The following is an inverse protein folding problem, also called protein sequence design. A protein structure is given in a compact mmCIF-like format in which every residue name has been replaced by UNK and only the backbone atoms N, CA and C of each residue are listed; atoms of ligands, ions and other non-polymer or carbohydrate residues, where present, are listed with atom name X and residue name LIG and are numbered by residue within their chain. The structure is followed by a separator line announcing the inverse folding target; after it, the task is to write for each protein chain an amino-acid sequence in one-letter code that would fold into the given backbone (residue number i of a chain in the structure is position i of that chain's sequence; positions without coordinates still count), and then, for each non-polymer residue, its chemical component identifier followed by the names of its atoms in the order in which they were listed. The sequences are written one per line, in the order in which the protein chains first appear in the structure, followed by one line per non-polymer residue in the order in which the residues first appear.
data_IF_776797791010
#
_entry.id   IF_776797791010
#
_cell.length_a   1.000
_cell.length_b   1.000
_cell.length_c   1.000
_cell.angle_alpha   90.00
_cell.angle_beta   90.00
_cell.angle_gamma   90.00
#
_symmetry.space_group_name_H-M   'P 1'
#
loop_
_entity.id
_entity.type
_entity.pdbx_description
1 polymer ?
#
# COMPACT_ATOMS: atom_id res chain seq x y z
N UNK A 1 -8.94 21.08 9.75
CA UNK A 1 -9.52 20.60 8.46
C UNK A 1 -8.24 20.93 7.39
N UNK A 2 -7.24 20.51 7.72
CA UNK A 2 -6.03 20.91 6.31
C UNK A 2 -4.99 19.38 6.41
N UNK A 3 -5.29 18.35 6.28
CA UNK A 3 -4.73 17.13 6.34
C UNK A 3 -4.52 16.62 4.73
N UNK A 4 -5.07 17.72 3.37
CA UNK A 4 -5.66 16.70 1.88
C UNK A 4 -5.14 17.54 0.75
N UNK A 5 -3.62 18.01 0.96
CA UNK A 5 -2.99 18.32 0.21
C UNK A 5 -1.77 18.01 -0.22
N UNK A 6 -0.95 16.76 1.31
CA UNK A 6 0.03 16.10 1.06
C UNK A 6 -0.24 14.38 0.53
N UNK A 7 -1.20 14.17 0.05
CA UNK A 7 -1.33 12.94 -0.73
C UNK A 7 -1.05 13.52 -2.02
N UNK A 8 -1.58 14.15 -2.44
CA UNK A 8 -1.57 14.66 -3.61
C UNK A 8 -0.14 14.77 -4.30
N UNK A 9 0.64 15.57 -3.12
CA UNK A 9 2.36 15.67 -3.90
C UNK A 9 3.34 14.91 -3.92
N UNK A 10 3.22 13.39 -2.98
CA UNK A 10 3.43 12.30 -3.60
C UNK A 10 3.49 11.76 -4.77
N UNK A 11 2.33 12.10 -5.46
CA UNK A 11 1.66 11.53 -6.69
C UNK A 11 2.19 12.60 -7.96
N UNK A 12 2.76 13.59 -7.79
CA UNK A 12 3.30 13.95 -8.41
C UNK A 12 4.47 14.17 -9.70
N UNK A 13 4.93 13.00 -8.81
CA UNK A 13 6.82 13.12 -9.17
C UNK A 13 6.55 11.57 -10.17
N UNK A 14 5.40 10.89 -10.37
CA UNK A 14 5.34 9.69 -11.40
C UNK A 14 5.05 10.06 -12.34
N UNK A 15 6.23 10.17 -13.46
CA UNK A 15 6.78 10.11 -14.49
C UNK A 15 5.72 9.18 -15.57
N UNK A 16 5.60 8.22 -15.14
CA UNK A 16 5.74 6.99 -15.45
C UNK A 16 4.39 6.24 -15.86
N UNK A 17 3.60 6.40 -14.17
CA UNK A 17 2.28 5.42 -14.13
C UNK A 17 1.52 6.72 -14.21
N UNK A 18 0.02 6.27 -14.84
CA UNK A 18 -1.20 6.72 -14.75
C UNK A 18 -2.16 6.54 -13.36
N UNK A 19 -1.31 6.75 -12.19
CA UNK A 19 -2.21 7.08 -11.16
C UNK A 19 -3.41 8.16 -11.12
N UNK A 20 -4.58 7.21 -11.05
CA UNK A 20 -5.78 8.07 -11.20
C UNK A 20 -5.90 8.76 -10.07
N UNK A 21 -6.59 9.90 -10.10
CA UNK A 21 -6.48 10.82 -8.82
C UNK A 21 -7.69 10.41 -8.21
N UNK A 22 -7.41 9.54 -7.16
CA UNK A 22 -8.52 9.30 -5.86
C UNK A 22 -9.72 9.94 -5.90
N UNK A 23 -10.60 9.92 -6.15
CA UNK A 23 -11.94 11.24 -6.40
C UNK A 23 -11.88 11.62 -4.78
N UNK A 24 -12.60 12.50 -4.63
CA UNK A 24 -13.22 13.08 -3.38
C UNK A 24 -14.19 12.13 -2.33
N UNK A 25 -14.31 10.75 -3.24
CA UNK A 25 -15.36 9.64 -2.47
C UNK A 25 -13.92 8.42 -2.36
N UNK A 26 -13.13 7.78 -3.17
CA UNK A 26 -12.24 7.17 -2.55
C UNK A 26 -11.15 7.37 -1.65
N UNK A 27 -11.56 8.76 -1.02
CA UNK A 27 -10.30 8.93 0.15
C UNK A 27 -10.77 9.09 1.00
N UNK A 28 -12.26 8.97 1.67
CA UNK A 28 -13.22 8.56 2.73
C UNK A 28 -13.74 6.99 2.73
N UNK A 29 -13.45 6.45 2.22
CA UNK A 29 -14.12 4.67 1.94
C UNK A 29 -13.31 4.19 3.48
N UNK A 30 -14.10 4.27 4.31
CA UNK A 30 -13.92 2.96 5.05
C UNK A 30 -13.93 1.72 4.84
N UNK A 31 -12.88 0.43 4.05
CA UNK A 31 -12.61 -0.26 3.68
C UNK A 31 -13.24 -0.95 3.86
N UNK A 32 -13.30 -1.44 5.66
CA UNK A 32 -13.70 -1.90 6.05
C UNK A 32 -15.82 -2.28 6.00
N UNK A 33 -16.61 -1.32 5.81
CA UNK A 33 -17.32 -0.87 5.71
C UNK A 33 -17.85 -1.30 4.43
N UNK A 34 -17.06 -1.18 3.31
CA UNK A 34 -16.97 -2.07 2.03
C UNK A 34 -17.18 -3.35 1.93
N UNK A 35 -16.37 -3.61 2.70
CA UNK A 35 -16.35 -5.34 2.80
C UNK A 35 -17.37 -5.90 3.58
N UNK A 36 -17.95 -5.31 4.71
CA UNK A 36 -19.36 -5.17 5.38
C UNK A 36 -18.67 -6.03 6.74
N UNK A 37 -17.59 -5.60 6.95
CA UNK A 37 -16.99 -6.35 7.95
C UNK A 37 -15.59 -5.57 9.03
N UNK A 38 -15.64 -5.37 9.88
CA UNK A 38 -14.57 -4.87 11.09
C UNK A 38 -13.18 -5.76 10.72
N UNK A 39 -12.67 -5.40 10.72
CA UNK A 39 -11.22 -6.66 11.21
C UNK A 39 -10.36 -6.24 12.63
N UNK A 40 -10.80 -7.02 13.36
CA UNK A 40 -9.96 -6.75 15.16
C UNK A 40 -8.52 -6.75 14.52
N UNK A 41 -7.93 -7.05 13.97
CA UNK A 41 -6.35 -7.05 13.55
C UNK A 41 -5.72 -6.98 11.95
N UNK A 42 -4.39 -6.80 12.04
CA UNK A 42 -4.39 -6.88 10.55
C UNK A 42 -3.66 -7.92 10.02
N UNK A 43 -3.03 -8.55 10.92
CA UNK A 43 -3.62 -9.99 10.46
C UNK A 43 -4.75 -10.69 9.49
N UNK A 44 -5.82 -10.05 10.79
CA UNK A 44 -7.47 -11.05 9.82
C UNK A 44 -7.80 -10.05 8.69
N UNK A 45 -7.32 -8.91 8.56
CA UNK A 45 -7.32 -7.96 7.51
C UNK A 45 -6.48 -8.63 6.19
N UNK A 46 -4.89 -8.92 6.52
CA UNK A 46 -4.52 -9.70 5.65
C UNK A 46 -4.51 -10.89 5.08
N UNK A 47 -5.19 -11.53 6.14
CA UNK A 47 -5.55 -13.41 5.95
C UNK A 47 -6.87 -13.31 4.71
N UNK A 48 -7.84 -12.28 4.95
CA UNK A 48 -8.68 -11.78 4.10
C UNK A 48 -8.70 -11.67 2.48
N UNK A 49 -7.48 -10.58 2.61
CA UNK A 49 -6.90 -9.96 1.04
C UNK A 49 -6.50 -11.18 0.26
N UNK A 50 -5.35 -12.17 1.12
CA UNK A 50 -5.00 -13.52 0.51
C UNK A 50 -5.70 -14.32 0.13
N UNK A 51 -6.97 -14.57 0.70
CA UNK A 51 -8.16 -15.49 0.39
C UNK A 51 -8.85 -14.75 -0.73
N UNK A 52 -9.44 -13.80 -0.91
CA UNK A 52 -10.52 -13.06 -1.23
C UNK A 52 -10.14 -12.06 -2.67
N UNK A 53 -9.07 -12.30 -2.86
CA UNK A 53 -8.47 -10.91 -3.39
C UNK A 53 -7.24 -11.77 -4.82
N UNK A 54 -7.87 -11.93 -6.06
CA UNK A 54 -7.06 -12.75 -6.67
C UNK A 54 -6.11 -12.23 -7.53
N UNK A 55 -4.69 -12.82 -7.54
CA UNK A 55 -3.58 -11.99 -8.46
C UNK A 55 -4.11 -11.97 -9.76
N UNK A 56 -4.09 -11.13 -10.26
CA UNK A 56 -3.80 -10.72 -12.15
C UNK A 56 -2.86 -9.67 -12.22
N UNK A 57 -1.53 -10.30 -13.02
CA UNK A 57 -0.91 -9.14 -13.48
C UNK A 57 -1.35 -8.38 -14.79
N UNK A 58 -1.21 -7.49 -14.76
CA UNK A 58 -1.52 -6.30 -15.89
C UNK A 58 -0.25 -6.00 -16.89
N UNK A 59 -0.71 -6.43 -17.96
CA UNK A 59 -0.05 -5.59 -19.28
C UNK A 59 0.39 -4.56 -19.48
N UNK A 60 -0.26 -3.57 -18.72
CA UNK A 60 -0.31 -1.77 -19.09
C UNK A 60 -0.44 -1.91 -17.33
N UNK A 61 1.08 -1.14 -16.79
CA UNK A 61 0.83 -0.39 -15.37
C UNK A 61 -0.10 0.26 -15.37
N UNK A 62 -1.23 -0.18 -14.23
CA UNK A 62 -2.00 0.82 -13.79
C UNK A 62 -2.77 0.58 -12.47
N UNK A 63 -2.55 1.46 -11.44
CA UNK A 63 -2.64 1.23 -10.00
C UNK A 63 -3.70 1.69 -9.48
N UNK A 64 -4.35 0.40 -9.34
CA UNK A 64 -6.18 0.46 -8.92
C UNK A 64 -6.21 1.26 -7.21
N UNK A 65 -7.26 1.99 -7.43
CA UNK A 65 -7.82 2.25 -5.68
C UNK A 65 -8.03 1.03 -5.06
N UNK A 66 -7.91 1.61 -3.93
CA UNK A 66 -8.36 -0.07 -2.87
C UNK A 66 -9.72 -0.26 -3.27
N UNK A 67 -10.88 1.36 -3.91
CA UNK A 67 -12.44 0.53 -4.50
C UNK A 67 -12.10 -0.46 -5.44
N UNK A 68 -11.68 0.01 -6.35
CA UNK A 68 -11.25 -1.05 -7.77
C UNK A 68 -10.67 -1.90 -7.19
N UNK A 69 -10.22 -2.35 -6.53
CA UNK A 69 -9.54 -3.39 -6.05
C UNK A 69 -10.78 -4.28 -5.96
N UNK A 70 -11.30 -3.91 -4.49
CA UNK A 70 -12.55 -4.83 -3.93
C UNK A 70 -14.04 -4.75 -5.18
N UNK A 71 -13.80 -4.00 -5.73
CA UNK A 71 -14.82 -4.54 -7.09
C UNK A 71 -14.31 -5.09 -7.74
N UNK A 72 -13.11 -5.18 -8.34
CA UNK A 72 -12.70 -6.33 -9.11
C UNK A 72 -12.55 -7.59 -8.46
N UNK A 73 -12.55 -7.74 -7.31
CA UNK A 73 -12.03 -8.85 -6.70
C UNK A 73 -10.66 -9.60 -6.69
N UNK A 74 -9.33 -8.56 -7.49
CA UNK A 74 -8.35 -8.57 -8.32
C UNK A 74 -7.46 -8.06 -8.47
N UNK A 75 -6.10 -8.00 -8.27
CA UNK A 75 -5.09 -6.66 -8.95
C UNK A 75 -3.77 -6.99 -8.86
N UNK A 76 -2.62 -6.86 -8.88
CA UNK A 76 -0.74 -6.89 -9.02
C UNK A 76 -0.83 -6.56 -7.28
N UNK A 77 0.62 -6.66 -7.58
CA UNK A 77 1.44 -6.63 -6.35
C UNK A 77 1.30 -4.91 -5.56
N UNK A 78 1.12 -4.29 -6.40
CA UNK A 78 0.53 -2.82 -5.95
C UNK A 78 -0.61 -2.57 -5.70
N UNK A 79 -1.34 -3.38 -6.13
CA UNK A 79 -2.94 -3.02 -5.92
C UNK A 79 -3.32 -3.37 -4.27
N UNK A 80 -2.92 -5.07 -4.72
CA UNK A 80 -3.00 -5.51 -2.81
C UNK A 80 -2.33 -5.04 -2.05
N UNK A 81 -1.33 -4.35 -2.22
CA UNK A 81 -0.67 -3.28 -1.34
C UNK A 81 -0.93 -2.33 -0.43
N UNK A 82 -1.66 -1.59 -1.62
CA UNK A 82 -2.53 -0.47 -1.71
C UNK A 82 -3.57 -0.21 -0.88
N UNK A 83 -4.56 -1.84 -0.89
CA UNK A 83 -5.84 -2.18 -0.54
C UNK A 83 -5.38 -2.55 0.87
N UNK A 84 -3.97 -2.95 1.14
CA UNK A 84 -4.32 -3.51 2.60
C UNK A 84 -3.47 -2.18 3.33
N UNK A 85 -2.37 -1.28 2.59
CA UNK A 85 -2.25 -0.33 3.63
C UNK A 85 -3.59 0.49 4.04
N UNK A 86 -4.14 0.62 3.39
CA UNK A 86 -5.95 1.46 3.54
C UNK A 86 -6.18 1.00 4.73
N UNK A 87 -6.18 -0.66 4.36
CA UNK A 87 -7.33 -1.11 5.74
C UNK A 87 -6.53 -1.50 6.96
N UNK A 88 -5.20 -1.15 6.94
CA UNK A 88 -4.42 -1.54 8.06
C UNK A 88 -4.13 0.06 8.70
N UNK A 89 -4.44 1.32 7.69
CA UNK A 89 -4.97 2.57 8.14
C UNK A 89 -5.81 2.90 9.32
N UNK A 90 -6.51 2.17 9.10
CA UNK A 90 -7.76 1.80 10.04
C UNK A 90 -8.11 1.03 11.17
N UNK A 91 -7.08 -0.02 11.70
CA UNK A 91 -6.80 -0.46 12.26
C UNK A 91 -6.12 -0.35 13.38
N UNK A 92 -5.22 0.27 13.01
CA UNK A 92 -3.57 0.73 13.64
C UNK A 92 -3.48 2.17 14.39
N UNK A 93 -3.45 2.06 15.85
CA UNK A 93 -3.25 3.49 16.18
C UNK A 93 -2.46 4.43 15.55
N UNK A 94 -1.32 4.13 14.76
CA UNK A 94 -0.12 4.88 14.47
C UNK A 94 -0.06 4.86 12.68
N UNK A 95 -1.66 5.23 11.70
CA UNK A 95 -1.48 4.96 10.76
C UNK A 95 -0.35 5.29 9.87
N UNK A 96 0.30 6.45 9.67
CA UNK A 96 1.69 6.76 10.03
C UNK A 96 2.64 6.22 9.65
N UNK A 97 2.47 4.79 10.33
CA UNK A 97 4.04 4.39 10.29
C UNK A 97 3.51 3.38 9.06
N UNK A 98 2.29 2.97 8.73
CA UNK A 98 1.90 2.00 7.26
C UNK A 98 2.43 2.55 6.46
N UNK A 99 3.12 1.65 5.80
CA UNK A 99 3.98 2.63 4.15
C UNK A 99 3.22 1.20 3.22
N UNK A 100 3.20 1.79 2.04
CA UNK A 100 3.86 0.44 0.75
C UNK A 100 5.16 1.08 0.41
N UNK A 101 5.92 -0.14 0.11
CA UNK A 101 6.98 0.04 -0.17
C UNK A 101 7.80 -0.62 -2.01
N UNK A 102 7.82 -0.40 -2.88
CA UNK A 102 8.18 -0.44 -4.06
C UNK A 102 9.73 -0.74 -4.50
N UNK A 103 9.70 -1.76 -5.16
CA UNK A 103 11.31 -2.39 -5.14
C UNK A 103 11.65 -2.34 -7.06
N UNK A 104 12.20 -2.02 -7.40
CA UNK A 104 12.56 -2.66 -8.85
C UNK A 104 13.37 -3.58 -9.03
N UNK A 105 14.02 -4.84 -8.35
CA UNK A 105 14.71 -5.93 -8.37
C UNK A 105 14.64 -6.81 -7.30
N UNK A 106 13.29 -7.45 -7.06
CA UNK A 106 12.26 -7.76 -8.51
C UNK A 106 11.71 -6.69 -8.22
N UNK A 107 10.61 -6.15 -9.64
CA UNK A 107 9.80 -5.14 -9.87
C UNK A 107 8.44 -6.07 -8.87
N UNK A 108 8.30 -5.21 -7.69
CA UNK A 108 7.66 -5.50 -6.88
C UNK A 108 6.77 -4.73 -5.33
N UNK A 109 5.82 -4.39 -4.85
CA UNK A 109 5.67 -4.05 -4.03
C UNK A 109 4.94 -4.94 -2.87
N UNK A 110 4.94 -4.16 -1.62
CA UNK A 110 4.76 -5.14 -0.46
C UNK A 110 4.16 -3.82 0.65
N UNK A 111 3.46 -4.10 1.48
CA UNK A 111 3.23 -3.56 3.04
C UNK A 111 4.20 -3.58 4.07
N UNK A 112 4.33 -2.06 4.49
CA UNK A 112 5.77 -2.25 5.96
C UNK A 112 5.08 -2.02 7.05
N UNK A 113 5.01 -2.65 8.12
CA UNK A 113 3.99 -2.35 9.59
C UNK A 113 4.18 -3.55 10.53
N UNK A 114 5.24 -2.57 11.33
CA UNK A 114 6.09 -3.93 12.38
C UNK A 114 7.21 -4.71 11.55
N UNK A 115 6.57 -5.29 10.41
CA UNK A 115 7.30 -6.30 9.50
C UNK A 115 6.61 -6.42 7.99
N UNK A 116 7.25 -7.27 7.26
CA UNK A 116 7.08 -6.75 5.77
C UNK A 116 5.75 -7.94 6.16
N UNK A 117 4.32 -7.68 5.25
CA UNK A 117 3.26 -7.56 4.85
C UNK A 117 2.88 -7.95 2.99
N UNK A 118 3.30 -8.94 2.35
CA UNK A 118 3.52 -9.48 1.19
C UNK A 118 2.05 -10.43 1.06
N UNK A 119 0.92 -9.98 0.03
CA UNK A 119 -0.53 -10.84 0.09
C UNK A 119 0.26 -11.46 -1.44
N UNK A 120 1.33 -11.33 -2.14
CA UNK A 120 1.46 -12.57 -2.81
C UNK A 120 2.08 -13.66 -2.59
N UNK A 121 3.10 -13.34 -1.84
CA UNK A 121 3.74 -14.06 -1.07
C UNK A 121 3.97 -14.20 0.63
N UNK A 122 2.75 -14.68 1.55
CA UNK A 122 2.25 -14.18 2.56
C UNK A 122 3.40 -15.21 3.36
N UNK A 123 4.32 -15.78 2.81
CA UNK A 123 5.67 -16.36 4.05
C UNK A 123 7.15 -15.60 3.62
N UNK A 124 6.84 -14.27 3.55
CA UNK A 124 7.84 -13.19 3.01
C UNK A 124 8.05 -12.73 4.57
N UNK A 125 8.93 -13.61 5.32
CA UNK A 125 9.21 -13.11 6.52
C UNK A 125 10.21 -11.35 6.85
N UNK A 126 10.89 -11.38 5.97
CA UNK A 126 12.22 -10.07 5.68
C UNK A 126 12.53 -9.58 4.22
N UNK A 127 13.10 -8.88 3.96
CA UNK A 127 13.26 -8.50 2.47
C UNK A 127 14.74 -8.60 2.06
N UNK A 128 14.85 -9.57 0.50
CA UNK A 128 16.10 -9.54 0.69
C UNK A 128 17.04 -8.12 0.20
N UNK A 129 18.15 -8.65 0.77
CA UNK A 129 19.02 -7.90 1.13
C UNK A 129 19.23 -7.59 -0.29
N UNK A 130 19.44 -7.73 -1.71
CA UNK A 130 19.39 -7.63 -2.58
C UNK A 130 18.42 -6.56 -3.66
N UNK A 131 17.26 -6.77 -2.97
CA UNK A 131 16.00 -5.65 -3.25
C UNK A 131 16.16 -4.21 -3.12
N UNK A 132 15.97 -3.34 -4.35
CA UNK A 132 16.54 -2.21 -4.55
C UNK A 132 14.61 -1.64 -3.98
N UNK A 133 14.97 -0.65 -3.26
CA UNK A 133 13.41 0.49 -2.58
C UNK A 133 13.55 1.51 -3.76
N UNK A 134 12.84 1.81 -4.29
CA UNK A 134 12.56 2.47 -5.24
C UNK A 134 11.55 3.51 -4.62
N UNK A 135 10.55 3.71 -4.17
CA UNK A 135 9.40 4.25 -3.36
C UNK A 135 9.01 3.85 -2.52
N UNK A 136 8.92 4.55 -1.42
CA UNK A 136 7.86 4.53 0.07
C UNK A 136 6.97 5.11 0.32
N UNK A 137 5.95 4.97 0.28
CA UNK A 137 4.85 5.91 0.49
C UNK A 137 4.03 5.81 1.35
N UNK A 138 3.21 6.79 1.84
CA UNK A 138 1.71 6.92 2.67
C UNK A 138 1.10 7.88 2.59
N UNK A 139 0.20 7.68 3.30
CA UNK A 139 -1.28 9.09 3.31
C UNK A 139 -0.34 10.13 3.47
N UNK A 140 0.55 10.24 4.25
CA UNK A 140 1.26 11.31 4.46
C UNK A 140 2.55 11.65 3.90
N UNK A 141 2.87 11.01 3.51
CA UNK A 141 4.62 11.10 3.22
C UNK A 141 5.14 10.14 1.61
N UNK A 142 5.84 10.17 1.05
CA UNK A 142 6.69 9.87 0.12
C UNK A 142 8.11 10.10 0.34
N UNK A 143 8.87 8.73 -0.26
CA UNK A 143 10.16 8.98 -0.36
C UNK A 143 10.47 8.73 -1.42
N UNK A 144 11.45 8.88 -2.50
CA UNK A 144 11.91 8.52 -3.82
C UNK A 144 13.12 7.60 -3.89
N UNK A 145 13.92 7.69 -2.22
CA UNK A 145 15.40 6.75 -2.50
C UNK A 145 14.89 6.22 -1.25
N UNK A 146 15.87 4.58 -1.06
CA UNK A 146 16.13 3.84 0.15
C UNK A 146 16.38 4.19 1.13
N UNK A 147 17.28 5.35 0.52
CA UNK A 147 18.64 6.16 1.98
C UNK A 147 17.51 7.68 2.03
N UNK A 148 16.31 7.72 1.61
CA UNK A 148 15.51 8.65 2.11
C UNK A 148 14.38 7.59 3.55
N UNK A 149 14.07 6.48 2.99
CA UNK A 149 13.37 5.90 3.74
C UNK A 149 13.81 5.10 4.91
N UNK A 150 15.49 4.70 4.71
CA UNK A 150 15.76 4.30 6.02
C UNK A 150 16.20 4.95 6.98
N UNK A 151 16.53 6.47 6.48
CA UNK A 151 16.84 7.56 7.46
C UNK A 151 14.99 7.75 7.98
N UNK A 152 14.15 7.52 7.66
CA UNK A 152 12.66 7.97 8.09
C UNK A 152 12.27 6.47 9.49
N UNK A 153 12.99 5.49 9.05
CA UNK A 153 13.15 4.55 9.52
C UNK A 153 13.67 4.26 11.16
N UNK A 154 15.12 4.69 10.61
CA UNK A 154 16.07 4.79 11.52
C UNK A 154 15.69 6.27 12.97
N UNK A 155 14.60 7.39 12.23
CA UNK A 155 15.18 8.26 13.43
C UNK A 155 13.52 8.51 14.08
N UNK A 156 12.61 7.23 14.20
CA UNK A 156 11.51 7.14 14.99
C UNK A 156 11.26 5.81 15.52
N UNK A 157 12.46 5.21 15.96
CA UNK A 157 12.41 3.90 16.60
C UNK A 157 11.90 4.75 18.01
#
# INVERSE_FOLDING_TARGET
MLGWLHELWAMRHFKRVKIVEPSKRDTAINVSKLIGKPFPTVEDAFNWVVAHIRYVREDKDYWQTPFETLMRMAGDCEDGAILLASLFKQIVKEPWKVFVVVYERPAHAVVVYGRIWDWTNPNLKKIPSDWRCLYAFNFRHAYTTKANFERWLKCRR
#
